data_IF_832568173522
#
_entry.id   IF_832568173522
#
_cell.length_a   1.000
_cell.length_b   1.000
_cell.length_c   1.000
_cell.angle_alpha   90.00
_cell.angle_beta   90.00
_cell.angle_gamma   90.00
#
_symmetry.space_group_name_H-M   'P 1'
#
loop_
_entity.id
_entity.type
_entity.pdbx_description
1 polymer ?
#
# COMPACT_ATOMS: atom_id res chain seq x y z
N UNK A 1 10.09 9.47 -27.20
CA UNK A 1 9.55 8.59 -27.11
C UNK A 1 7.64 8.69 -27.21
N UNK A 2 7.45 7.89 -28.61
CA UNK A 2 6.09 8.40 -28.44
C UNK A 2 5.13 7.46 -27.33
N UNK A 3 5.78 6.63 -27.01
CA UNK A 3 5.29 5.59 -26.05
C UNK A 3 4.50 6.12 -24.99
N UNK A 4 5.53 6.76 -24.24
CA UNK A 4 5.61 7.43 -23.12
C UNK A 4 4.39 8.83 -23.68
N UNK A 5 4.86 9.11 -24.33
CA UNK A 5 3.82 10.43 -24.87
C UNK A 5 2.56 10.24 -25.32
N UNK A 6 1.80 9.20 -25.40
CA UNK A 6 0.32 9.04 -25.98
C UNK A 6 0.16 8.68 -23.93
N UNK A 7 0.85 8.53 -23.08
CA UNK A 7 -0.06 9.02 -21.75
C UNK A 7 -0.45 7.59 -21.30
N UNK A 8 -0.35 6.19 -22.58
CA UNK A 8 -0.89 4.91 -22.16
C UNK A 8 -0.33 3.69 -21.60
N UNK A 9 1.11 4.10 -20.94
CA UNK A 9 2.38 3.65 -20.57
C UNK A 9 2.94 3.67 -19.49
N UNK A 10 2.71 2.65 -18.34
CA UNK A 10 3.63 3.37 -17.21
C UNK A 10 5.07 3.14 -17.19
N UNK A 11 5.48 3.80 -16.26
CA UNK A 11 7.25 3.30 -16.26
C UNK A 11 7.15 1.90 -16.29
N UNK A 12 8.73 1.33 -16.69
CA UNK A 12 8.64 -0.11 -16.39
C UNK A 12 9.20 0.13 -14.73
N UNK A 13 8.71 -1.46 -14.36
CA UNK A 13 9.36 -1.31 -13.08
C UNK A 13 10.95 -0.61 -12.29
N UNK A 14 11.45 -1.07 -13.35
CA UNK A 14 13.10 -0.40 -13.30
C UNK A 14 12.80 0.93 -13.13
N UNK A 15 12.68 1.69 -13.83
CA UNK A 15 12.15 3.14 -14.02
C UNK A 15 11.47 3.68 -12.70
N UNK A 16 10.09 3.27 -12.49
CA UNK A 16 9.57 3.28 -11.05
C UNK A 16 10.46 3.43 -10.22
N UNK A 17 11.25 2.17 -9.76
CA UNK A 17 12.11 2.07 -8.94
C UNK A 17 13.22 3.21 -8.26
N UNK A 18 13.75 3.79 -9.69
CA UNK A 18 14.62 4.85 -10.00
C UNK A 18 13.88 5.93 -9.23
N UNK A 19 13.00 6.54 -9.73
CA UNK A 19 11.83 7.79 -9.86
C UNK A 19 11.41 7.71 -8.40
N UNK A 20 11.18 6.36 -7.37
CA UNK A 20 11.01 6.26 -5.99
C UNK A 20 11.76 6.64 -5.37
N UNK A 21 13.13 6.24 -5.53
CA UNK A 21 14.20 6.62 -4.94
C UNK A 21 14.54 7.72 -4.73
N UNK A 22 14.08 8.56 -6.02
CA UNK A 22 14.81 9.76 -6.19
C UNK A 22 13.81 10.74 -5.45
N UNK A 23 12.77 10.21 -5.24
CA UNK A 23 11.64 10.60 -4.29
C UNK A 23 11.64 10.14 -3.01
N UNK A 24 12.43 9.73 -2.95
CA UNK A 24 12.12 8.85 -1.59
C UNK A 24 10.80 8.44 -0.81
N UNK A 25 10.29 7.73 -1.77
CA UNK A 25 8.96 7.40 -1.84
C UNK A 25 9.39 5.59 -1.90
N UNK A 26 7.93 4.61 -1.55
CA UNK A 26 8.41 3.58 -1.90
C UNK A 26 7.84 3.45 -3.55
N UNK A 27 8.31 2.86 -3.86
CA UNK A 27 7.58 2.22 -6.15
C UNK A 27 6.39 2.07 -5.78
N UNK A 28 6.30 1.08 -4.57
CA UNK A 28 4.68 1.38 -4.92
C UNK A 28 3.40 2.94 -4.94
N UNK A 29 4.10 3.60 -4.12
CA UNK A 29 3.29 4.74 -4.48
C UNK A 29 3.39 5.60 -5.67
N UNK A 30 4.08 5.02 -6.51
CA UNK A 30 3.80 5.48 -7.70
C UNK A 30 3.37 4.57 -8.43
N UNK A 31 3.16 3.65 -8.48
CA UNK A 31 2.64 2.43 -9.39
C UNK A 31 1.16 2.24 -8.76
N UNK A 32 0.39 2.98 -8.62
CA UNK A 32 -0.98 2.95 -8.57
C UNK A 32 -2.15 2.79 -9.84
N UNK A 33 -3.27 2.32 -9.48
CA UNK A 33 -4.37 1.81 -10.41
C UNK A 33 -4.71 3.48 -10.84
N UNK A 34 -5.42 3.18 -12.29
CA UNK A 34 -5.98 4.27 -12.52
C UNK A 34 -7.13 4.45 -11.95
N UNK A 35 -7.37 5.84 -11.52
CA UNK A 35 -8.44 5.99 -10.34
C UNK A 35 -9.36 7.99 -10.87
N UNK A 36 -8.40 7.83 -11.98
CA UNK A 36 -8.82 9.48 -11.90
C UNK A 36 -10.30 9.84 -12.79
N UNK A 37 -10.97 8.35 -13.17
CA UNK A 37 -12.28 8.78 -13.54
C UNK A 37 -12.98 8.12 -12.15
N UNK A 38 -14.22 8.56 -11.95
CA UNK A 38 -15.07 7.52 -11.34
C UNK A 38 -15.38 6.13 -12.05
N UNK A 39 -15.62 5.86 -13.47
CA UNK A 39 -16.21 5.10 -13.59
C UNK A 39 -14.52 4.02 -13.43
N UNK A 40 -13.38 4.23 -13.60
CA UNK A 40 -12.10 3.58 -13.71
C UNK A 40 -12.05 3.38 -11.78
N UNK A 41 -12.50 4.34 -11.05
CA UNK A 41 -12.17 4.01 -9.55
C UNK A 41 -13.02 2.83 -9.74
N UNK A 42 -14.61 2.81 -9.54
CA UNK A 42 -15.85 1.90 -9.47
C UNK A 42 -14.68 0.34 -9.80
N UNK A 43 -14.70 0.21 -10.90
CA UNK A 43 -14.04 -0.79 -11.54
C UNK A 43 -13.19 -1.49 -10.86
N UNK A 44 -12.18 -0.49 -10.09
CA UNK A 44 -11.30 -0.90 -9.57
C UNK A 44 -11.55 -1.71 -7.92
N UNK A 45 -12.47 -1.10 -7.55
CA UNK A 45 -13.14 -1.35 -6.28
C UNK A 45 -13.75 -3.05 -6.69
N UNK A 46 -14.23 -3.02 -7.77
CA UNK A 46 -15.15 -4.40 -7.89
C UNK A 46 -13.83 -5.15 -8.35
N UNK A 47 -13.15 -4.56 -8.77
CA UNK A 47 -12.01 -6.31 -8.50
C UNK A 47 -11.28 -6.51 -7.28
N UNK A 48 -11.76 -5.49 -6.46
CA UNK A 48 -10.87 -5.65 -4.88
C UNK A 48 -12.06 -6.21 -4.75
N UNK A 49 -13.90 -6.16 -4.66
CA UNK A 49 -14.72 -7.28 -4.82
C UNK A 49 -14.31 -8.76 -4.95
N UNK A 50 -13.99 -9.03 -6.15
CA UNK A 50 -13.68 -10.13 -6.73
C UNK A 50 -12.37 -11.01 -5.83
N UNK A 51 -11.46 -10.12 -5.76
CA UNK A 51 -10.32 -10.57 -5.21
C UNK A 51 -9.82 -10.89 -3.64
N UNK A 52 -10.86 -9.67 -3.09
CA UNK A 52 -9.92 -9.43 -1.32
C UNK A 52 -11.63 -9.69 -0.41
N UNK A 53 -12.73 -9.68 -1.79
CA UNK A 53 -13.99 -9.89 -0.82
C UNK A 53 -14.67 -8.54 0.42
N UNK A 54 -14.15 -7.42 -1.09
CA UNK A 54 -13.92 -6.25 -0.37
C UNK A 54 -16.10 -6.17 -0.55
N UNK A 55 -16.66 -5.29 0.40
CA UNK A 55 -18.29 -5.63 0.09
C UNK A 55 -18.20 -4.27 0.86
N UNK A 56 -19.86 -3.70 0.04
CA UNK A 56 -20.17 -2.53 0.36
C UNK A 56 -21.36 -2.77 1.36
N UNK A 57 -21.29 -1.85 2.58
CA UNK A 57 -22.71 -1.91 3.24
C UNK A 57 -22.75 -0.31 3.75
N UNK A 58 -23.86 -0.34 4.66
CA UNK A 58 -23.86 0.68 5.54
C UNK A 58 -23.94 0.49 6.80
N UNK A 59 -23.71 1.80 7.52
CA UNK A 59 -23.35 2.02 8.82
C UNK A 59 -24.03 3.42 9.25
N UNK A 60 -25.22 3.48 10.15
CA UNK A 60 -25.29 4.64 10.66
C UNK A 60 -25.93 5.66 9.50
N UNK A 61 -26.09 5.24 8.63
CA UNK A 61 -26.66 5.61 7.35
C UNK A 61 -25.71 5.89 6.61
N UNK A 62 -24.82 5.56 6.85
CA UNK A 62 -23.41 5.91 5.48
C UNK A 62 -22.95 4.60 4.81
N UNK A 63 -22.83 4.76 3.40
CA UNK A 63 -22.00 3.90 3.23
C UNK A 63 -20.23 3.15 3.10
N UNK A 64 -20.61 2.37 3.45
CA UNK A 64 -19.39 1.92 4.14
C UNK A 64 -19.06 0.47 3.26
N UNK A 65 -17.47 0.53 3.45
CA UNK A 65 -16.48 -0.77 2.52
C UNK A 65 -16.25 -1.57 3.62
N UNK A 66 -16.15 -3.05 3.42
CA UNK A 66 -16.12 -3.96 4.45
C UNK A 66 -15.36 -4.73 3.76
N UNK A 67 -14.00 -5.49 4.49
CA UNK A 67 -13.45 -6.75 3.92
C UNK A 67 -13.96 -7.77 4.90
N UNK A 68 -14.96 -8.85 3.76
CA UNK A 68 -15.05 -10.05 4.19
C UNK A 68 -13.66 -11.53 4.69
N UNK A 69 -13.12 -10.42 5.82
CA UNK A 69 -11.96 -11.60 6.38
C UNK A 69 -12.33 -12.91 5.92
N UNK A 70 -13.78 -13.61 5.83
CA UNK A 70 -13.81 -15.48 5.50
C UNK A 70 -13.46 -15.71 4.04
N UNK A 71 -13.29 -14.79 3.48
CA UNK A 71 -13.07 -14.83 1.80
C UNK A 71 -11.99 -15.74 1.56
N UNK A 72 -10.43 -15.65 1.86
CA UNK A 72 -9.53 -16.30 1.86
C UNK A 72 -8.11 -15.58 2.35
N UNK A 73 -7.52 -16.20 2.54
CA UNK A 73 -6.25 -15.33 2.97
C UNK A 73 -5.73 -13.90 2.71
N UNK A 74 -6.21 -13.67 1.31
CA UNK A 74 -5.58 -12.19 0.79
C UNK A 74 -6.66 -11.03 1.32
N UNK A 75 -8.02 -11.79 1.78
CA UNK A 75 -8.84 -10.98 2.41
C UNK A 75 -8.54 -10.54 3.86
N UNK A 76 -8.18 -11.74 4.20
CA UNK A 76 -7.53 -11.10 5.56
C UNK A 76 -6.21 -10.44 6.12
N UNK A 77 -5.69 -10.69 5.01
CA UNK A 77 -4.22 -9.48 4.90
C UNK A 77 -4.57 -8.20 4.42
N UNK A 78 -5.40 -8.19 3.15
CA UNK A 78 -6.09 -6.90 3.60
C UNK A 78 -6.40 -5.95 4.73
N UNK A 79 -7.12 -6.79 5.62
CA UNK A 79 -8.03 -6.45 6.55
C UNK A 79 -7.30 -5.96 7.67
N UNK A 80 -5.85 -6.41 7.51
CA UNK A 80 -4.61 -6.61 8.48
C UNK A 80 -4.56 -4.85 8.19
N UNK A 81 -4.01 -4.82 6.76
CA UNK A 81 -3.23 -3.30 6.39
C UNK A 81 -4.40 -2.08 6.29
N UNK A 82 -5.60 -2.56 6.32
CA UNK A 82 -6.39 -1.17 6.56
C UNK A 82 -6.98 -0.88 8.00
N UNK A 83 -6.47 -2.33 9.08
CA UNK A 83 -6.36 -1.89 10.28
C UNK A 83 -4.86 -0.67 10.60
N UNK A 84 -4.11 -0.84 9.77
CA UNK A 84 -2.88 -0.31 10.22
C UNK A 84 -3.32 0.93 9.61
N UNK A 85 -3.75 1.06 8.39
CA UNK A 85 -4.27 2.59 8.32
C UNK A 85 -4.88 3.11 8.88
N UNK A 86 -5.65 2.36 9.26
CA UNK A 86 -7.17 3.24 10.63
C UNK A 86 -6.08 3.90 12.00
N UNK A 87 -5.06 3.19 12.14
CA UNK A 87 -4.52 3.44 13.36
C UNK A 87 -3.61 4.55 12.73
N UNK A 88 -3.39 4.96 11.86
CA UNK A 88 -2.60 5.84 11.18
C UNK A 88 -3.75 7.27 11.50
N UNK A 89 -5.06 6.92 10.88
CA UNK A 89 -6.02 7.52 10.79
C UNK A 89 -6.16 8.40 11.57
N UNK A 90 -6.40 7.34 12.42
CA UNK A 90 -6.84 8.26 14.25
C UNK A 90 -5.87 8.44 14.77
N UNK A 91 -4.46 8.28 14.46
CA UNK A 91 -3.72 8.88 15.12
C UNK A 91 -3.70 10.43 14.44
N UNK A 92 -3.72 10.98 13.29
CA UNK A 92 -4.50 11.63 12.42
C UNK A 92 -5.00 12.89 12.72
N UNK A 93 -6.29 12.01 13.30
CA UNK A 93 -7.58 12.80 13.83
C UNK A 93 -7.44 13.22 15.09
N UNK A 94 -6.86 12.55 15.89
CA UNK A 94 -6.45 12.98 17.46
C UNK A 94 -5.19 14.01 17.70
N UNK A 95 -4.93 13.97 16.70
CA UNK A 95 -3.20 15.06 16.57
C UNK A 95 -2.22 14.55 17.08
N UNK A 96 -2.00 12.77 17.56
CA UNK A 96 -1.00 12.55 17.45
C UNK A 96 -0.48 12.50 16.93
N UNK A 97 -0.02 12.54 15.71
CA UNK A 97 1.01 13.00 14.29
C UNK A 97 0.19 14.27 13.67
N UNK A 98 0.92 14.99 13.36
CA UNK A 98 1.11 15.50 12.30
C UNK A 98 0.41 15.15 10.73
N UNK A 99 -0.11 16.07 9.94
CA UNK A 99 -0.82 15.73 8.30
C UNK A 99 0.85 15.02 7.72
N UNK A 100 1.64 15.39 8.10
CA UNK A 100 3.15 15.53 7.22
C UNK A 100 3.61 14.26 7.86
N UNK A 101 3.37 14.05 9.25
CA UNK A 101 3.74 12.55 9.26
C UNK A 101 3.20 11.14 9.14
N UNK A 102 1.77 11.71 8.99
CA UNK A 102 0.59 11.07 8.28
C UNK A 102 1.29 10.64 6.79
N UNK A 103 1.07 11.92 6.30
CA UNK A 103 1.53 11.66 4.73
C UNK A 103 2.56 10.85 4.21
N UNK A 104 3.90 11.00 5.46
CA UNK A 104 5.40 10.50 5.21
C UNK A 104 4.99 8.87 5.44
N UNK A 105 4.22 8.66 6.50
CA UNK A 105 3.82 7.07 6.70
C UNK A 105 3.15 6.58 5.22
N UNK A 106 2.45 7.22 4.82
CA UNK A 106 1.62 6.71 3.50
C UNK A 106 2.46 6.33 2.62
N UNK A 107 3.50 7.35 1.99
CA UNK A 107 4.28 7.43 1.38
C UNK A 107 5.67 6.00 1.14
N UNK A 108 5.89 6.43 2.16
CA UNK A 108 6.50 5.23 2.47
C UNK A 108 6.06 4.02 2.44
N UNK A 109 4.64 3.54 2.73
CA UNK A 109 4.12 2.23 2.90
C UNK A 109 4.71 1.87 2.16
N UNK A 110 4.81 -0.03 2.33
CA UNK A 110 4.86 -0.46 3.80
C UNK A 110 5.93 -0.70 4.92
N UNK A 111 7.08 -0.03 4.46
CA UNK A 111 8.13 -0.10 5.04
C UNK A 111 8.37 0.61 6.79
N UNK A 112 7.11 1.40 7.15
CA UNK A 112 7.26 2.30 8.46
C UNK A 112 5.74 1.15 9.12
N UNK A 113 5.09 0.17 8.64
CA UNK A 113 3.93 -0.43 8.93
C UNK A 113 4.63 -1.53 9.55
N UNK A 114 4.45 -0.93 11.47
CA UNK A 114 5.23 -2.11 12.32
C UNK A 114 3.85 -2.82 12.95
N UNK A 115 2.51 -2.71 12.79
CA UNK A 115 1.50 -3.36 13.25
C UNK A 115 1.13 -4.50 12.55
N UNK A 116 1.86 -5.20 11.72
CA UNK A 116 1.73 -6.31 10.99
C UNK A 116 2.01 -7.69 11.27
N UNK A 117 1.54 -7.81 12.45
CA UNK A 117 1.80 -9.19 13.02
C UNK A 117 1.88 -10.15 11.91
N UNK A 118 0.89 -10.61 11.32
CA UNK A 118 0.02 -11.33 10.42
C UNK A 118 1.31 -11.24 9.38
N UNK A 119 2.02 -10.59 9.00
CA UNK A 119 2.94 -10.25 7.28
C UNK A 119 4.01 -11.18 8.39
N UNK A 120 4.93 -10.73 9.33
CA UNK A 120 5.84 -11.59 10.13
C UNK A 120 5.84 -13.11 10.27
N UNK A 121 5.16 -13.33 10.31
CA UNK A 121 4.99 -15.32 10.11
C UNK A 121 5.01 -15.62 8.51
N UNK A 122 4.94 -14.97 8.19
CA UNK A 122 5.18 -15.91 6.50
C UNK A 122 6.52 -15.10 5.56
N UNK A 123 6.32 -13.70 5.76
CA UNK A 123 6.84 -12.79 5.62
C UNK A 123 7.67 -12.53 6.49
N UNK A 124 8.38 -12.84 7.46
CA UNK A 124 9.13 -11.85 8.19
C UNK A 124 10.45 -12.77 8.00
N UNK A 125 10.54 -14.28 7.32
CA UNK A 125 12.01 -14.13 7.00
C UNK A 125 12.40 -13.64 5.72
N UNK A 126 11.88 -13.08 4.64
CA UNK A 126 11.93 -12.83 3.36
C UNK A 126 12.68 -11.32 3.57
N UNK A 127 11.36 -11.12 4.77
CA UNK A 127 12.18 -9.66 4.94
C UNK A 127 13.45 -9.21 5.77
N UNK A 128 13.78 -10.23 6.83
CA UNK A 128 14.38 -10.01 7.14
C UNK A 128 16.12 -10.49 5.95
N UNK A 129 15.77 -11.05 5.50
CA UNK A 129 16.83 -12.13 4.22
C UNK A 129 17.11 -10.77 3.35
N UNK A 130 16.25 -10.08 2.92
CA UNK A 130 16.05 -8.23 2.08
C UNK A 130 16.93 -7.69 3.35
N UNK A 131 16.70 -7.53 4.11
CA UNK A 131 17.29 -6.44 5.13
C UNK A 131 19.04 -6.70 5.17
N UNK A 132 19.08 -8.06 5.71
CA UNK A 132 20.14 -8.48 5.56
C UNK A 132 21.38 -8.14 4.24
N UNK A 133 20.70 -8.73 3.43
CA UNK A 133 21.23 -8.68 2.00
C UNK A 133 21.16 -6.87 1.79
N UNK A 134 20.50 -5.69 1.78
CA UNK A 134 20.76 -4.32 1.76
C UNK A 134 21.90 -3.79 2.64
N UNK A 135 22.37 -4.65 3.43
CA UNK A 135 23.10 -4.18 4.95
C UNK A 135 24.02 -4.34 4.41
N UNK A 136 24.40 -5.92 3.85
CA UNK A 136 25.55 -6.05 2.98
C UNK A 136 26.13 -5.23 1.83
N UNK A 137 24.90 -4.80 1.44
CA UNK A 137 25.74 -3.88 -0.08
C UNK A 137 25.73 -2.49 0.51
N UNK A 138 24.73 -2.18 1.26
CA UNK A 138 24.46 -0.74 1.93
C UNK A 138 25.49 -0.36 2.37
N UNK A 139 26.41 -1.55 3.22
CA UNK A 139 27.98 -1.15 4.07
C UNK A 139 28.38 -1.94 3.44
N UNK A 140 29.25 -1.33 2.35
CA UNK A 140 30.38 -2.43 2.13
C UNK A 140 31.56 -2.74 3.05
N UNK A 141 31.98 -2.29 3.95
CA UNK A 141 32.74 -1.95 4.82
C UNK A 141 32.60 -3.69 5.88
N UNK A 142 31.60 -3.79 5.51
CA UNK A 142 30.88 -5.22 6.37
C UNK A 142 31.35 -6.14 6.03
#
# INVERSE_FOLDING_TARGET
>A
MAQYETGSRKPKADLTAALAQVLDVSPQALDVPDIDSQIGLMHTLFTLEDVYGLTVSEADGEVCLKVNKDKGKEAYELLQMLYAWKEQADKLSSEEISREEYDNWRYHYPKFDTTQHWVKVPSQELSDTLVETFKDKLKPDK
#
